data_IF_853726864459
#
_entry.id   IF_853726864459
#
_cell.length_a   1.000
_cell.length_b   1.000
_cell.length_c   1.000
_cell.angle_alpha   90.00
_cell.angle_beta   90.00
_cell.angle_gamma   90.00
#
_symmetry.space_group_name_H-M   'P 1'
#
loop_
_entity.id
_entity.type
_entity.pdbx_description
1 polymer ?
#
# COMPACT_ATOMS: atom_id res chain seq x y z
N UNK A 1 10.90 -7.51 61.53
CA UNK A 1 10.79 -6.38 61.23
C UNK A 1 12.60 -5.97 62.25
N UNK A 2 13.16 -4.71 60.97
CA UNK A 2 12.75 -3.60 61.01
C UNK A 2 12.64 -3.50 59.59
N UNK A 3 12.03 -2.00 59.51
CA UNK A 3 11.78 -1.67 58.29
C UNK A 3 12.76 -0.29 57.13
N UNK A 4 12.14 0.03 56.58
CA UNK A 4 12.38 1.40 56.12
C UNK A 4 13.70 1.16 55.08
N UNK A 5 13.82 2.01 53.78
CA UNK A 5 12.93 2.71 52.84
C UNK A 5 13.32 2.55 51.50
N UNK A 6 12.24 2.49 50.35
CA UNK A 6 12.14 2.37 48.87
C UNK A 6 13.06 3.66 48.70
N UNK A 7 13.70 3.76 47.32
CA UNK A 7 13.60 4.32 46.51
C UNK A 7 13.41 3.65 45.09
N UNK A 8 13.13 3.27 44.29
CA UNK A 8 13.24 2.59 42.79
C UNK A 8 13.75 3.69 41.81
N UNK A 9 15.10 3.14 41.17
CA UNK A 9 15.35 3.60 39.81
C UNK A 9 14.00 4.43 39.20
N UNK A 10 14.12 5.18 38.79
CA UNK A 10 12.92 5.81 37.58
C UNK A 10 13.68 5.81 36.09
N UNK A 11 13.84 4.60 35.43
CA UNK A 11 13.72 4.80 34.23
C UNK A 11 13.21 5.59 33.40
N UNK A 12 13.47 6.69 33.51
CA UNK A 12 12.76 7.78 32.58
C UNK A 12 12.16 6.79 31.13
N UNK A 13 10.84 6.44 30.64
CA UNK A 13 10.76 6.28 29.38
C UNK A 13 10.24 7.61 28.56
N UNK A 14 11.23 8.39 28.20
CA UNK A 14 10.68 9.01 27.04
C UNK A 14 9.77 8.34 26.13
N UNK A 15 8.40 8.61 26.66
CA UNK A 15 7.21 8.21 25.61
C UNK A 15 7.11 9.46 24.15
N UNK A 16 8.41 9.63 23.52
CA UNK A 16 7.89 10.41 22.21
C UNK A 16 6.71 10.05 21.37
N UNK A 17 5.68 10.28 22.00
CA UNK A 17 4.49 10.30 20.88
C UNK A 17 4.82 11.59 19.88
N UNK A 18 5.72 10.80 18.95
CA UNK A 18 5.34 11.65 17.71
C UNK A 18 4.73 11.72 16.64
N UNK A 19 3.93 12.83 17.20
CA UNK A 19 2.90 13.62 16.40
C UNK A 19 3.35 13.67 14.78
N UNK A 20 2.73 13.03 14.00
CA UNK A 20 3.50 13.35 12.63
C UNK A 20 2.73 14.62 12.12
N UNK A 21 3.55 15.71 12.47
CA UNK A 21 2.93 17.22 12.32
C UNK A 21 4.14 16.73 10.45
N UNK A 22 3.47 17.23 9.53
CA UNK A 22 4.22 17.42 8.35
C UNK A 22 5.67 18.07 8.36
N UNK A 23 6.55 17.47 8.78
CA UNK A 23 8.23 17.50 8.97
C UNK A 23 8.44 18.61 7.45
N UNK A 24 9.02 19.67 7.37
CA UNK A 24 10.12 20.06 6.28
C UNK A 24 11.13 18.52 6.13
N UNK A 25 11.37 18.04 5.36
CA UNK A 25 12.39 17.09 5.16
C UNK A 25 13.67 17.18 5.27
N UNK A 26 14.48 17.16 6.49
CA UNK A 26 15.62 17.12 6.97
C UNK A 26 16.77 16.80 6.37
N UNK A 27 16.31 15.41 5.60
CA UNK A 27 17.65 14.64 5.44
C UNK A 27 17.11 14.18 4.02
N UNK A 28 18.21 13.30 3.28
CA UNK A 28 18.15 12.40 1.40
C UNK A 28 16.73 11.71 1.70
N UNK A 29 16.40 10.80 3.10
CA UNK A 29 15.52 9.58 3.19
C UNK A 29 13.86 10.02 3.43
N UNK A 30 13.86 11.72 4.09
CA UNK A 30 13.03 12.16 4.21
C UNK A 30 12.46 12.77 2.28
N UNK A 31 13.14 12.94 1.68
CA UNK A 31 13.50 13.56 0.37
C UNK A 31 12.53 12.15 -0.26
N UNK A 32 13.38 10.88 0.12
CA UNK A 32 12.85 9.49 -0.66
C UNK A 32 11.65 9.28 -0.61
N UNK A 33 11.65 9.60 0.81
CA UNK A 33 9.70 8.87 1.27
C UNK A 33 8.66 10.04 0.47
N UNK A 34 9.04 11.28 0.72
CA UNK A 34 8.20 12.57 -0.45
C UNK A 34 8.24 12.11 -1.71
N UNK A 35 9.35 11.51 -2.11
CA UNK A 35 9.18 11.14 -3.74
C UNK A 35 8.69 9.91 -3.96
N UNK A 36 8.35 8.75 -3.03
CA UNK A 36 7.88 8.21 -3.53
C UNK A 36 6.20 8.80 -3.21
N UNK A 37 5.76 8.86 -2.17
CA UNK A 37 4.55 9.67 -1.56
C UNK A 37 3.86 10.42 -3.28
N UNK A 38 4.41 11.44 -3.41
CA UNK A 38 4.88 11.99 -4.74
C UNK A 38 4.10 11.55 -5.95
N UNK A 39 4.96 10.24 -6.29
CA UNK A 39 5.23 9.19 -7.50
C UNK A 39 3.31 8.34 -6.97
N UNK A 40 3.25 8.11 -6.19
CA UNK A 40 1.80 7.64 -5.72
C UNK A 40 0.87 8.48 -6.32
N UNK A 41 0.88 9.48 -5.54
CA UNK A 41 -0.27 10.79 -5.89
C UNK A 41 -0.21 11.34 -6.89
N UNK A 42 0.13 11.13 -7.91
CA UNK A 42 0.22 11.05 -9.53
C UNK A 42 -0.28 10.53 -10.12
N UNK A 43 0.43 8.96 -9.79
CA UNK A 43 -0.04 7.48 -9.96
C UNK A 43 -1.47 7.52 -9.70
N UNK A 44 -1.97 7.45 -8.70
CA UNK A 44 -3.39 7.31 -8.34
C UNK A 44 -4.68 8.37 -9.31
N UNK A 45 -3.62 9.91 -8.99
CA UNK A 45 -4.33 10.51 -9.86
C UNK A 45 -4.92 10.41 -11.37
N UNK A 46 -4.08 9.71 -11.87
CA UNK A 46 -4.05 9.20 -13.63
C UNK A 46 -4.96 8.20 -13.45
N UNK A 47 -5.00 6.88 -12.59
CA UNK A 47 -6.05 5.89 -12.16
C UNK A 47 -7.63 6.83 -12.10
N UNK A 48 -7.81 8.01 -11.21
CA UNK A 48 -8.97 8.82 -10.73
C UNK A 48 -9.74 9.40 -12.57
N UNK A 49 -8.16 9.61 -13.39
CA UNK A 49 -8.71 10.85 -14.69
C UNK A 49 -9.11 9.24 -15.91
N UNK A 50 -8.42 8.12 -15.83
CA UNK A 50 -8.54 7.43 -16.81
C UNK A 50 -9.76 6.84 -16.80
N UNK A 51 -10.14 6.79 -18.32
CA UNK A 51 -11.53 5.92 -18.47
C UNK A 51 -11.91 5.77 -19.91
N UNK A 52 -12.44 4.74 -20.12
CA UNK A 52 -12.29 3.72 -21.33
C UNK A 52 -13.32 3.73 -21.65
N UNK A 53 -13.98 4.58 -23.11
CA UNK A 53 -15.09 4.13 -23.34
C UNK A 53 -15.57 2.86 -23.18
N UNK A 54 -17.06 2.84 -22.43
CA UNK A 54 -17.59 1.58 -22.26
C UNK A 54 -17.07 0.45 -21.28
N UNK A 55 -16.32 0.92 -20.63
CA UNK A 55 -15.70 0.15 -19.62
C UNK A 55 -15.79 1.00 -18.14
N UNK A 56 -16.65 0.42 -16.98
CA UNK A 56 -16.01 1.58 -15.24
C UNK A 56 -14.91 1.68 -15.45
N UNK A 57 -14.76 2.55 -14.31
CA UNK A 57 -13.46 3.17 -13.61
C UNK A 57 -12.87 2.20 -12.81
N UNK A 58 -11.91 1.89 -13.12
CA UNK A 58 -10.79 1.31 -11.81
C UNK A 58 -11.31 1.45 -10.54
N UNK A 59 -11.22 2.52 -10.23
CA UNK A 59 -11.26 3.67 -9.12
C UNK A 59 -12.60 4.13 -8.81
N UNK A 60 -13.58 3.82 -7.90
CA UNK A 60 -14.86 3.49 -7.74
C UNK A 60 -15.31 5.01 -6.42
N UNK A 61 -16.10 5.95 -6.58
CA UNK A 61 -17.19 6.89 -5.41
C UNK A 61 -17.81 5.94 -4.11
N UNK A 62 -18.03 4.77 -4.81
CA UNK A 62 -19.18 4.40 -4.51
C UNK A 62 -19.05 2.90 -4.64
N UNK A 63 -19.42 1.79 -2.86
CA UNK A 63 -19.60 0.51 -3.43
C UNK A 63 -20.24 0.01 -4.31
N UNK A 64 -20.43 -0.61 -5.53
CA UNK A 64 -21.32 -1.85 -6.18
C UNK A 64 -20.40 -2.69 -5.73
N UNK A 65 -22.14 -3.25 -4.66
CA UNK A 65 -21.86 -4.65 -3.83
C UNK A 65 -22.12 -5.66 -4.70
N UNK A 66 -20.83 -5.48 -5.80
CA UNK A 66 -20.60 -6.71 -7.22
C UNK A 66 -19.03 -7.75 -6.62
N UNK A 67 -18.14 -7.37 -6.18
CA UNK A 67 -17.07 -7.98 -6.19
C UNK A 67 -16.19 -7.73 -5.17
N UNK A 68 -16.61 -7.43 -3.51
CA UNK A 68 -15.26 -7.44 -2.84
C UNK A 68 -16.03 -8.36 -1.61
N UNK A 69 -14.94 -9.10 -1.44
CA UNK A 69 -14.81 -10.67 -0.40
C UNK A 69 -16.22 -10.56 0.41
N UNK A 70 -16.32 -11.67 -0.01
CA UNK A 70 -17.48 -12.40 1.38
C UNK A 70 -17.16 -11.73 2.61
N UNK A 71 -17.30 -11.48 3.69
CA UNK A 71 -16.88 -11.98 4.94
C UNK A 71 -15.90 -10.86 5.53
N UNK A 72 -16.50 -9.51 5.27
CA UNK A 72 -15.91 -8.44 6.49
C UNK A 72 -17.11 -7.80 6.91
N UNK A 73 -18.07 -8.11 7.82
CA UNK A 73 -19.20 -7.23 8.28
C UNK A 73 -19.12 -6.09 8.65
N UNK A 74 -18.09 -5.62 9.02
CA UNK A 74 -17.45 -3.74 9.51
C UNK A 74 -17.49 -3.06 8.04
N UNK A 75 -18.71 -2.09 8.20
CA UNK A 75 -19.45 -1.09 7.28
C UNK A 75 -17.77 -0.53 6.91
N UNK A 76 -17.64 0.19 5.75
CA UNK A 76 -16.81 0.60 5.09
C UNK A 76 -15.97 1.64 5.56
N UNK A 77 -16.71 2.48 6.42
CA UNK A 77 -16.73 3.52 7.46
C UNK A 77 -15.35 3.00 8.17
N UNK A 78 -15.53 2.14 8.89
CA UNK A 78 -14.78 1.56 9.84
C UNK A 78 -13.80 1.30 9.49
N UNK A 79 -13.34 0.72 8.07
CA UNK A 79 -11.67 0.71 7.40
C UNK A 79 -10.99 1.93 7.47
N UNK A 80 -11.77 2.68 6.74
CA UNK A 80 -10.71 4.05 6.59
C UNK A 80 -10.54 4.91 7.95
N UNK A 81 -11.99 4.87 8.84
CA UNK A 81 -11.25 5.25 10.31
C UNK A 81 -10.18 3.97 11.30
N UNK A 82 -10.61 3.32 10.78
CA UNK A 82 -9.31 1.91 11.09
C UNK A 82 -7.91 3.07 10.82
N UNK A 83 -7.38 3.16 9.58
CA UNK A 83 -6.02 3.37 8.97
C UNK A 83 -6.18 4.89 9.62
N UNK A 84 -7.27 5.68 9.24
CA UNK A 84 -6.77 6.81 10.00
C UNK A 84 -6.63 6.99 11.23
N UNK A 85 -7.08 6.13 12.62
CA UNK A 85 -6.72 6.12 13.65
C UNK A 85 -5.62 5.98 13.89
N UNK A 86 -4.60 5.08 13.10
CA UNK A 86 -3.06 5.08 13.19
C UNK A 86 -2.19 6.04 12.86
N UNK A 87 -2.72 7.07 11.33
CA UNK A 87 -1.80 8.25 10.95
C UNK A 87 -2.72 9.50 11.27
N UNK A 88 -2.22 10.11 12.35
CA UNK A 88 -2.99 11.55 12.82
C UNK A 88 -2.73 12.34 11.22
N UNK A 89 -2.87 11.83 10.25
CA UNK A 89 -2.44 13.23 8.91
C UNK A 89 -3.86 12.88 7.82
N UNK A 90 -4.00 14.10 7.04
CA UNK A 90 -5.03 14.67 6.08
C UNK A 90 -4.84 13.40 5.01
N UNK A 91 -4.04 12.36 4.41
CA UNK A 91 -3.61 11.48 3.28
C UNK A 91 -2.95 10.39 3.78
N UNK A 92 -3.96 9.31 4.02
CA UNK A 92 -3.57 8.44 4.89
C UNK A 92 -2.49 7.01 4.17
N UNK A 93 -2.73 7.11 2.85
CA UNK A 93 -1.46 6.67 2.06
C UNK A 93 -0.63 7.22 2.44
N UNK A 94 -0.41 8.96 1.70
CA UNK A 94 0.81 9.33 1.95
C UNK A 94 1.89 9.17 3.35
N UNK A 95 0.74 8.82 4.71
CA UNK A 95 1.88 9.16 5.88
C UNK A 95 1.54 7.15 5.70
N UNK A 96 0.95 6.19 5.32
CA UNK A 96 1.85 5.37 5.40
C UNK A 96 2.80 4.89 4.92
N UNK A 97 2.88 5.45 3.63
CA UNK A 97 4.52 5.34 2.59
C UNK A 97 5.68 5.68 3.59
N UNK A 98 5.11 7.24 4.25
CA UNK A 98 6.73 7.85 4.82
C UNK A 98 6.35 6.81 6.11
N UNK A 99 5.65 6.65 6.61
CA UNK A 99 6.00 6.08 7.92
C UNK A 99 6.79 4.89 7.75
N UNK A 100 6.64 3.41 6.97
CA UNK A 100 6.78 2.58 6.41
C UNK A 100 8.39 2.29 6.06
N UNK A 101 8.32 3.63 5.06
CA UNK A 101 10.20 4.01 4.39
C UNK A 101 10.90 4.01 5.90
N UNK A 102 10.02 5.25 6.31
CA UNK A 102 11.54 5.94 7.64
C UNK A 102 11.60 4.73 8.71
N UNK A 103 10.52 3.98 9.23
CA UNK A 103 10.30 3.08 10.17
C UNK A 103 11.25 1.58 9.78
N UNK A 104 11.71 1.48 8.54
CA UNK A 104 12.68 0.67 7.61
C UNK A 104 13.60 0.69 7.00
N UNK A 105 14.91 0.44 7.96
CA UNK A 105 16.45 0.86 7.36
C UNK A 105 17.09 -0.15 6.89
N UNK A 106 16.30 -1.27 7.06
CA UNK A 106 16.93 -2.23 5.96
C UNK A 106 16.37 -3.25 4.93
N UNK A 107 15.15 -2.08 4.51
CA UNK A 107 14.34 -2.27 3.13
C UNK A 107 14.58 -1.54 2.12
N UNK A 108 14.71 -2.30 0.82
CA UNK A 108 14.73 -1.43 -0.43
C UNK A 108 13.53 -0.31 -0.80
N UNK A 109 13.96 0.68 -1.35
CA UNK A 109 12.93 1.94 -1.94
C UNK A 109 12.97 1.25 -3.29
N UNK A 110 13.01 0.01 -3.59
CA UNK A 110 12.76 -0.50 -4.85
C UNK A 110 11.31 -0.92 -4.74
N UNK A 111 10.65 -2.18 -3.53
CA UNK A 111 10.18 -2.74 -3.27
C UNK A 111 8.63 -1.55 -3.11
N UNK A 112 8.71 -0.26 -2.78
CA UNK A 112 7.73 0.44 -2.86
C UNK A 112 6.98 0.91 -4.52
N UNK A 113 8.63 0.76 -5.18
CA UNK A 113 7.96 1.26 -6.89
C UNK A 113 7.60 -0.41 -7.80
N UNK A 114 8.08 -1.52 -7.33
CA UNK A 114 7.67 -2.85 -7.57
C UNK A 114 6.20 -2.64 -7.10
N UNK A 115 5.69 -2.69 -5.96
CA UNK A 115 4.45 -2.09 -5.28
C UNK A 115 3.71 -1.47 -6.24
N UNK A 116 3.75 -0.38 -6.51
CA UNK A 116 3.13 0.56 -7.25
C UNK A 116 3.02 0.12 -9.08
N UNK A 117 3.77 -0.86 -9.57
CA UNK A 117 3.84 -1.77 -10.70
C UNK A 117 3.15 -2.68 -10.81
N UNK A 118 2.79 -3.21 -9.89
CA UNK A 118 1.65 -4.29 -9.11
C UNK A 118 0.61 -3.63 -9.28
N UNK A 119 0.03 -2.35 -8.71
CA UNK A 119 -1.10 -1.59 -8.86
C UNK A 119 -0.80 -1.17 -10.34
N UNK A 120 -0.27 -0.97 -11.01
CA UNK A 120 -0.55 -0.52 -12.32
C UNK A 120 -1.11 -1.65 -13.15
N UNK A 121 -0.38 -3.00 -13.20
CA UNK A 121 -1.07 -4.19 -13.56
C UNK A 121 -2.31 -4.67 -13.34
N UNK A 122 -2.84 -4.63 -12.27
CA UNK A 122 -3.48 -4.68 -11.76
C UNK A 122 -4.97 -3.83 -12.67
N UNK A 123 -4.74 -2.08 -12.42
CA UNK A 123 -5.61 -1.29 -13.15
C UNK A 123 -5.54 -1.66 -14.69
N UNK A 124 -4.43 -2.35 -15.49
CA UNK A 124 -4.21 -2.49 -16.79
C UNK A 124 -5.10 -3.93 -17.26
N UNK A 125 -5.14 -4.93 -16.38
CA UNK A 125 -5.69 -6.21 -16.13
C UNK A 125 -7.08 -5.98 -16.27
N UNK A 126 -7.47 -5.17 -14.89
CA UNK A 126 -9.20 -4.48 -15.08
C UNK A 126 -9.90 -3.95 -16.43
N UNK A 127 -8.76 -3.32 -17.41
CA UNK A 127 -9.35 -2.52 -18.46
C UNK A 127 -9.39 -3.93 -19.39
N UNK A 128 -8.13 -4.33 -19.55
CA UNK A 128 -8.09 -5.66 -20.76
C UNK A 128 -9.48 -6.78 -20.42
N UNK A 129 -9.82 -7.38 -19.27
CA UNK A 129 -10.42 -8.18 -18.60
C UNK A 129 -11.84 -7.40 -19.51
N UNK A 130 -12.49 -6.26 -18.91
CA UNK A 130 -13.56 -5.53 -19.47
C UNK A 130 -13.95 -5.49 -20.86
N UNK A 131 -13.19 -5.12 -21.74
CA UNK A 131 -12.77 -4.82 -23.41
C UNK A 131 -12.51 -6.72 -23.47
N UNK A 132 -11.97 -7.74 -23.01
CA UNK A 132 -12.42 -9.37 -23.63
C UNK A 132 -13.46 -9.57 -23.58
N UNK A 133 -14.26 -9.03 -22.29
CA UNK A 133 -15.80 -9.48 -21.98
C UNK A 133 -16.84 -9.05 -23.07
N UNK A 134 -16.44 -7.54 -23.02
CA UNK A 134 -17.13 -7.12 -24.12
C UNK A 134 -17.09 -7.43 -25.51
N UNK A 135 -16.12 -8.20 -25.96
CA UNK A 135 -15.69 -8.78 -27.00
C UNK A 135 -16.37 -9.83 -27.38
N UNK A 136 -17.03 -10.17 -26.34
CA UNK A 136 -17.40 -12.24 -25.85
C UNK A 136 -16.36 -12.94 -26.10
N UNK A 137 -15.02 -12.64 -26.07
CA UNK A 137 -14.00 -13.63 -26.31
C UNK A 137 -14.25 -14.37 -24.78
N UNK A 138 -14.41 -13.89 -23.97
CA UNK A 138 -14.80 -14.36 -22.70
C UNK A 138 -16.34 -14.80 -22.22
N UNK A 139 -16.66 -15.70 -22.47
CA UNK A 139 -18.26 -16.01 -21.98
C UNK A 139 -18.01 -15.95 -20.77
N UNK A 140 -19.37 -15.79 -19.83
CA UNK A 140 -19.54 -15.79 -18.54
C UNK A 140 -19.49 -17.05 -18.23
N UNK A 141 -18.68 -17.60 -17.90
CA UNK A 141 -18.77 -18.88 -16.93
C UNK A 141 -19.23 -18.20 -16.25
N UNK A 142 -20.23 -19.46 -14.96
CA UNK A 142 -20.59 -18.51 -14.09
C UNK A 142 -19.78 -18.13 -12.76
N UNK A 143 -18.69 -19.06 -12.80
CA UNK A 143 -17.33 -18.60 -11.81
C UNK A 143 -16.59 -16.94 -12.40
N UNK A 144 -16.97 -16.34 -13.69
CA UNK A 144 -16.17 -15.45 -14.12
C UNK A 144 -16.09 -14.36 -13.47
N UNK A 145 -17.02 -13.59 -12.03
CA UNK A 145 -17.26 -12.76 -11.16
C UNK A 145 -15.65 -12.33 -11.46
N UNK A 146 -14.64 -13.57 -10.58
CA UNK A 146 -13.08 -12.64 -10.08
C UNK A 146 -12.69 -12.03 -11.29
N UNK A 147 -12.44 -11.86 -12.53
CA UNK A 147 -11.67 -11.02 -13.54
C UNK A 147 -12.11 -9.43 -13.48
N UNK A 148 -12.69 -8.47 -12.98
CA UNK A 148 -12.48 -7.14 -12.56
C UNK A 148 -12.45 -6.89 -11.60
N UNK A 149 -11.26 -6.61 -10.76
CA UNK A 149 -11.23 -5.88 -9.64
C UNK A 149 -11.12 -4.33 -9.79
N UNK A 150 -12.39 -4.00 -9.08
CA UNK A 150 -12.56 -2.46 -8.64
C UNK A 150 -12.17 -1.87 -7.53
N UNK A 151 -11.64 -0.82 -7.38
CA UNK A 151 -11.51 -0.69 -5.79
C UNK A 151 -11.84 1.03 -5.33
N UNK A 152 -12.76 0.84 -4.32
CA UNK A 152 -13.20 1.92 -3.91
C UNK A 152 -12.50 2.89 -3.16
N UNK A 153 -12.30 3.79 -3.28
CA UNK A 153 -11.47 5.11 -2.56
C UNK A 153 -10.68 4.88 -1.34
N UNK A 154 -12.10 4.34 -0.30
CA UNK A 154 -11.69 3.83 1.06
C UNK A 154 -10.88 2.85 1.28
N UNK A 155 -10.49 1.72 0.12
CA UNK A 155 -10.00 0.69 0.57
C UNK A 155 -8.44 0.76 -0.20
N UNK A 156 -8.42 2.07 -0.70
CA UNK A 156 -6.70 2.52 -1.09
C UNK A 156 -5.56 1.63 -0.53
N UNK A 157 -5.67 2.26 1.02
CA UNK A 157 -4.52 2.61 1.62
C UNK A 157 -4.40 0.71 2.27
N UNK A 158 -5.45 -0.16 2.36
CA UNK A 158 -5.64 -1.13 2.69
C UNK A 158 -4.62 -1.89 1.35
N UNK A 159 -5.48 -1.83 0.20
CA UNK A 159 -4.64 -2.40 -1.05
C UNK A 159 -3.18 -1.87 -1.09
N UNK A 160 -2.84 -0.66 -1.04
CA UNK A 160 -1.63 -0.15 -1.13
C UNK A 160 -0.54 -1.23 -0.17
N UNK A 161 -1.07 -1.39 1.18
CA UNK A 161 -0.43 -1.89 2.15
C UNK A 161 0.14 -3.65 1.73
N UNK A 162 -1.27 -3.78 1.31
CA UNK A 162 -1.28 -5.40 0.31
C UNK A 162 -0.28 -5.57 -0.54
N UNK A 163 -0.21 -4.81 -1.22
CA UNK A 163 0.67 -4.90 -2.69
C UNK A 163 2.31 -4.30 -2.23
N UNK A 164 2.34 -3.62 -1.49
CA UNK A 164 3.81 -3.39 -0.55
C UNK A 164 4.03 -4.86 0.00
N UNK A 165 3.55 -5.24 0.86
CA UNK A 165 3.85 -6.86 1.45
C UNK A 165 3.96 -8.08 0.36
N UNK A 166 3.16 -7.80 -0.83
CA UNK A 166 3.33 -8.97 -1.93
C UNK A 166 4.81 -8.54 -2.50
N UNK A 167 5.09 -7.31 -2.57
CA UNK A 167 6.44 -6.43 -3.68
C UNK A 167 7.61 -7.19 -2.29
N UNK A 168 7.68 -7.52 -1.28
CA UNK A 168 8.56 -7.87 -0.54
C UNK A 168 8.69 -9.73 -0.99
N UNK A 169 8.09 -10.34 -0.73
CA UNK A 169 7.93 -11.88 -1.38
C UNK A 169 8.24 -12.37 -2.73
N UNK A 170 7.89 -10.77 -3.77
CA UNK A 170 8.86 -11.63 -4.99
C UNK A 170 10.39 -10.89 -5.15
N UNK A 171 10.67 -9.78 -4.82
CA UNK A 171 11.52 -8.56 -4.61
C UNK A 171 13.17 -9.08 -4.01
N UNK A 172 12.52 -9.54 -2.79
CA UNK A 172 13.82 -10.09 -1.73
C UNK A 172 13.75 -10.91 -1.90
N UNK A 173 15.35 -11.79 -1.67
CA UNK A 173 15.56 -13.27 -1.60
C UNK A 173 15.21 -13.92 -0.01
N UNK A 174 14.89 -12.90 1.04
CA UNK A 174 14.76 -13.44 2.43
C UNK A 174 13.34 -12.88 2.44
N UNK A 175 12.57 -13.90 3.44
CA UNK A 175 10.91 -13.74 3.44
C UNK A 175 10.56 -12.60 4.34
N UNK A 176 10.01 -11.63 4.16
CA UNK A 176 9.46 -10.59 5.22
C UNK A 176 8.22 -11.30 5.36
N UNK A 177 7.45 -11.21 6.58
CA UNK A 177 6.28 -11.61 7.18
C UNK A 177 5.03 -10.86 6.86
N UNK A 178 4.20 -10.69 6.35
CA UNK A 178 2.89 -9.67 7.00
C UNK A 178 2.89 -9.10 8.20
N UNK A 179 2.85 -10.11 9.24
CA UNK A 179 2.65 -9.88 10.68
C UNK A 179 3.94 -9.10 10.85
N UNK A 180 5.00 -9.56 10.68
CA UNK A 180 6.37 -7.99 10.63
C UNK A 180 5.75 -6.63 10.51
N UNK A 181 5.48 -6.73 9.30
CA UNK A 181 5.15 -5.06 8.40
C UNK A 181 3.97 -4.45 9.20
N UNK A 182 2.97 -5.70 9.61
CA UNK A 182 1.60 -5.15 10.17
C UNK A 182 2.03 -4.43 11.94
N UNK A 183 3.06 -5.44 12.68
CA UNK A 183 3.23 -4.76 14.09
C UNK A 183 4.41 -3.32 13.40
N UNK A 184 4.83 -3.08 12.41
CA UNK A 184 5.46 -1.53 12.09
C UNK A 184 4.55 -0.65 12.64
N UNK A 185 2.73 -0.93 12.02
CA UNK A 185 2.45 0.25 11.60
C UNK A 185 1.85 1.13 13.19
N UNK A 186 1.69 1.91 13.00
CA UNK A 186 1.41 3.00 14.28
C UNK A 186 -0.33 2.86 15.23
N UNK A 187 -0.76 1.52 14.85
CA UNK A 187 -1.96 1.23 15.29
C UNK A 187 -2.37 0.51 16.53
N UNK A 188 -3.21 0.45 17.18
CA UNK A 188 -3.45 -0.43 18.24
C UNK A 188 -3.29 -2.56 18.19
N UNK A 189 -2.63 -3.18 19.27
CA UNK A 189 -2.31 -4.23 18.82
C UNK A 189 -3.96 -5.02 17.94
N UNK A 190 -4.92 -4.15 18.40
CA UNK A 190 -6.50 -4.84 17.94
C UNK A 190 -6.52 -4.92 16.88
N UNK A 191 -6.25 -3.48 16.29
CA UNK A 191 -5.97 -2.67 15.03
C UNK A 191 -5.01 -3.30 13.80
N UNK A 192 -4.35 -3.71 14.31
CA UNK A 192 -3.06 -4.47 13.56
C UNK A 192 -3.39 -5.67 13.54
N UNK A 193 -4.44 -6.49 14.16
CA UNK A 193 -5.30 -7.54 14.13
C UNK A 193 -6.16 -7.67 12.93
N UNK A 194 -6.82 -6.85 12.80
CA UNK A 194 -7.57 -6.42 11.80
C UNK A 194 -7.08 -6.21 10.46
N UNK A 195 -5.78 -5.14 10.45
CA UNK A 195 -5.53 -5.20 8.98
C UNK A 195 -4.85 -6.26 8.88
N UNK A 196 -3.71 -7.28 10.02
CA UNK A 196 -3.36 -8.23 9.13
C UNK A 196 -4.38 -9.15 8.02
N UNK A 197 -5.92 -9.23 9.60
CA UNK A 197 -6.48 -10.41 8.47
C UNK A 197 -6.89 -9.70 7.54
N UNK A 198 -7.33 -8.81 7.13
CA UNK A 198 -7.80 -8.17 5.73
C UNK A 198 -6.72 -8.10 4.56
N UNK A 199 -5.57 -7.80 5.15
CA UNK A 199 -4.51 -8.07 3.92
C UNK A 199 -4.20 -9.46 3.71
N UNK A 200 -3.91 -10.87 4.98
CA UNK A 200 -4.22 -11.84 3.95
C UNK A 200 -5.81 -12.15 3.24
N UNK A 201 -6.30 -11.68 3.14
CA UNK A 201 -7.59 -12.28 2.36
C UNK A 201 -7.25 -11.18 0.77
N UNK A 202 -7.41 -10.35 1.00
CA UNK A 202 -6.75 -9.36 0.30
C UNK A 202 -5.72 -9.63 -0.56
N UNK A 203 -4.70 -10.14 -0.14
CA UNK A 203 -3.52 -10.89 -0.64
C UNK A 203 -4.12 -11.65 -1.77
N UNK A 204 -4.73 -12.95 -1.63
CA UNK A 204 -5.22 -14.06 -2.13
C UNK A 204 -5.79 -13.81 -3.50
N UNK A 205 -6.95 -12.53 -3.42
CA UNK A 205 -7.21 -12.18 -4.15
C UNK A 205 -6.57 -11.29 -5.25
N UNK A 206 -5.48 -10.43 -5.03
CA UNK A 206 -4.59 -9.46 -5.85
C UNK A 206 -3.54 -10.57 -6.68
N UNK A 207 -3.14 -11.80 -6.06
CA UNK A 207 -2.82 -12.96 -6.65
C UNK A 207 -3.19 -13.54 -7.39
N UNK A 208 -4.52 -13.75 -7.26
CA UNK A 208 -5.79 -14.20 -8.47
C UNK A 208 -5.57 -13.48 -9.17
N UNK A 209 -6.17 -12.38 -9.11
CA UNK A 209 -6.14 -11.25 -10.00
C UNK A 209 -4.41 -11.07 -11.28
N UNK A 210 -3.53 -11.35 -10.52
CA UNK A 210 -2.55 -11.03 -11.06
C UNK A 210 -2.05 -12.43 -11.66
N UNK A 211 -2.74 -13.41 -11.93
CA UNK A 211 -2.54 -14.68 -12.33
C UNK A 211 -1.15 -15.30 -11.89
N UNK A 212 -0.94 -15.00 -10.01
CA UNK A 212 -0.10 -15.08 -9.44
C UNK A 212 1.50 -14.64 -10.35
N UNK A 213 1.34 -13.75 -11.12
CA UNK A 213 2.71 -13.26 -12.15
C UNK A 213 2.71 -11.83 -11.66
N UNK A 214 3.84 -12.01 -10.36
CA UNK A 214 4.31 -10.47 -9.63
C UNK A 214 5.56 -10.51 -9.95
N UNK A 215 6.23 -10.99 -10.76
CA UNK A 215 7.37 -10.45 -11.77
C UNK A 215 7.88 -9.10 -12.34
N UNK A 216 8.08 -7.92 -11.95
CA UNK A 216 8.33 -6.51 -12.33
C UNK A 216 9.91 -6.94 -12.81
N UNK A 217 9.92 -6.38 -13.82
CA UNK A 217 11.12 -6.41 -14.85
C UNK A 217 12.25 -4.91 -14.54
N UNK A 218 13.24 -4.81 -14.60
CA UNK A 218 13.87 -3.82 -14.11
C UNK A 218 13.42 -2.14 -14.99
N UNK A 219 13.30 -2.75 -16.28
CA UNK A 219 12.67 -1.89 -17.71
C UNK A 219 11.48 -1.09 -16.78
N UNK A 220 10.54 -2.20 -16.36
CA UNK A 220 9.45 -1.47 -15.88
C UNK A 220 8.94 -0.55 -14.61
N UNK A 221 10.18 -1.03 -13.90
CA UNK A 221 10.99 -0.26 -12.54
C UNK A 221 11.25 1.18 -13.08
N UNK A 222 11.99 1.26 -14.34
CA UNK A 222 12.87 2.54 -14.46
C UNK A 222 11.69 3.40 -15.36
N UNK A 223 10.61 2.92 -16.24
CA UNK A 223 9.99 3.52 -17.20
C UNK A 223 8.98 4.52 -15.95
N UNK A 224 8.21 3.15 -14.57
CA UNK A 224 7.48 4.30 -14.07
C UNK A 224 7.84 4.91 -13.48
N UNK A 225 9.14 5.21 -12.64
CA UNK A 225 9.88 6.21 -12.24
C UNK A 225 9.95 7.62 -12.96
N UNK A 226 10.26 7.16 -14.62
CA UNK A 226 10.44 8.34 -15.50
C UNK A 226 9.36 9.08 -16.21
N UNK A 227 8.03 8.18 -15.96
CA UNK A 227 7.00 8.88 -16.33
C UNK A 227 6.65 9.66 -15.47
N UNK A 228 6.70 9.27 -14.08
CA UNK A 228 5.58 9.69 -12.21
C UNK A 228 6.49 10.66 -11.40
N UNK A 229 7.94 10.56 -12.02
CA UNK A 229 8.67 11.38 -11.08
C UNK A 229 9.54 12.91 -11.60
N UNK A 230 9.80 13.43 -11.45
CA UNK A 230 10.97 14.58 -11.79
C UNK A 230 12.63 13.94 -11.51
N UNK A 231 13.53 15.01 -12.30
CA UNK A 231 14.50 14.29 -12.53
C UNK A 231 15.41 14.09 -11.19
N UNK A 232 14.78 15.29 -10.21
CA UNK A 232 15.46 15.79 -8.38
C UNK A 232 14.81 14.19 -7.96
N UNK A 233 13.62 14.16 -7.67
CA UNK A 233 12.49 13.37 -7.30
C UNK A 233 13.56 11.66 -7.27
N UNK A 234 13.60 11.28 -8.85
CA UNK A 234 14.41 10.03 -8.87
C UNK A 234 15.87 10.03 -8.63
N UNK A 235 16.40 11.14 -8.82
CA UNK A 235 17.82 11.01 -8.07
C UNK A 235 17.62 10.54 -6.34
N UNK A 236 16.94 10.92 -5.74
CA UNK A 236 16.63 11.30 -4.61
C UNK A 236 15.92 9.42 -3.93
N UNK A 237 15.43 8.88 -4.76
CA UNK A 237 14.81 7.39 -4.66
C UNK A 237 16.00 6.58 -5.01
N UNK A 238 16.53 6.74 -6.14
CA UNK A 238 17.66 5.85 -6.73
C UNK A 238 19.07 6.15 -5.66
N UNK A 239 19.02 7.08 -4.86
CA UNK A 239 20.36 7.69 -3.71
C UNK A 239 19.41 6.28 -2.73
N UNK A 240 18.41 6.54 -2.72
CA UNK A 240 17.91 5.71 -1.36
C UNK A 240 18.20 4.10 -2.17
N UNK A 241 18.26 3.76 -3.22
CA UNK A 241 18.22 2.44 -3.93
C UNK A 241 19.97 1.83 -3.76
N UNK A 242 20.56 2.81 -3.64
CA UNK A 242 22.42 2.36 -4.14
C UNK A 242 22.94 2.39 -2.60
N UNK A 243 22.33 2.54 -1.39
CA UNK A 243 22.79 2.09 -0.31
C UNK A 243 22.92 0.66 -0.16
N UNK A 244 23.73 0.11 -0.75
CA UNK A 244 24.54 -1.35 -0.70
C UNK A 244 25.94 -0.74 -0.11
#
# INVERSE_FOLDING_TARGET
MPRLLHAPHKAGKRHINETLKKSVPKNVNDLAAQSLANLWRRLFQSYLHFTQPGCPPFITDAITHGDFVDGIDNSDAALDALWAAGFAAPSTPDALIVHLFLANEHFDSVSWIIAFCLVDRLQLNHYVCQRLRDLSFLQPREDSRKWSLTIAKEHVTQLLFTVYSLAFKWHLDYTVSVRYLTNLLPHSHTAQGLILRSTIKEELVVLETLEFNCAVSQDHVLQLMDHFLTASERRYVLHAVGRE
#
